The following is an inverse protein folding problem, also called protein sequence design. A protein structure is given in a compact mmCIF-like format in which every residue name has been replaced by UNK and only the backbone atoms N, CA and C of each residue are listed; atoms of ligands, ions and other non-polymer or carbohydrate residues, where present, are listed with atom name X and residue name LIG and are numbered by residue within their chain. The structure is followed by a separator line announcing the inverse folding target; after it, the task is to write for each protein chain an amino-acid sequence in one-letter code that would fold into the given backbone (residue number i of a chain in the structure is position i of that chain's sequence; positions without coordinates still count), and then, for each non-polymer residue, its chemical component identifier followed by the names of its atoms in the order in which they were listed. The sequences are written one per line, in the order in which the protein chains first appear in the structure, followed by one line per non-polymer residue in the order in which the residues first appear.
data_IF_303891765884
#
_entry.id   IF_303891765884
#
_cell.length_a   1.000
_cell.length_b   1.000
_cell.length_c   1.000
_cell.angle_alpha   90.00
_cell.angle_beta   90.00
_cell.angle_gamma   90.00
#
_symmetry.space_group_name_H-M   'P 1'
#
loop_
_entity.id
_entity.type
_entity.pdbx_description
1 polymer ?
#
# COMPACT_ATOMS: atom_id res chain seq x y z
N UNK A 1 23.93 12.34 -2.02
CA UNK A 1 23.47 12.93 -1.13
C UNK A 1 23.66 12.68 0.44
N UNK A 2 24.30 12.27 0.90
CA UNK A 2 25.16 12.46 2.64
C UNK A 2 25.96 13.83 2.09
N UNK A 3 26.61 14.21 0.82
CA UNK A 3 27.25 15.71 0.60
C UNK A 3 26.26 17.23 1.02
N UNK A 4 25.28 17.05 -0.07
CA UNK A 4 24.05 17.46 0.46
C UNK A 4 23.67 17.81 1.82
N UNK A 5 22.96 16.48 2.48
CA UNK A 5 23.03 16.69 3.97
C UNK A 5 23.77 17.25 5.09
N UNK A 6 25.16 17.40 4.64
CA UNK A 6 25.77 17.55 5.45
C UNK A 6 26.28 19.10 5.58
N UNK A 7 26.13 19.83 5.12
CA UNK A 7 26.24 21.31 4.64
C UNK A 7 25.22 22.10 5.23
N UNK A 8 23.68 21.64 5.39
CA UNK A 8 23.26 22.40 5.64
C UNK A 8 22.08 21.92 6.84
N UNK A 9 22.47 21.05 7.58
CA UNK A 9 22.15 20.72 9.27
C UNK A 9 23.42 20.04 10.39
N UNK A 10 24.37 20.00 10.19
CA UNK A 10 25.45 19.47 11.20
C UNK A 10 24.97 17.61 11.60
N UNK A 11 23.93 17.19 10.80
CA UNK A 11 24.14 15.35 11.38
C UNK A 11 24.49 14.52 10.52
N UNK A 12 25.90 15.42 10.40
CA UNK A 12 27.17 14.54 9.05
C UNK A 12 27.08 12.94 10.59
N UNK A 13 27.72 13.06 11.25
CA UNK A 13 27.72 11.97 12.32
C UNK A 13 26.69 10.87 12.84
N UNK A 14 25.48 11.46 12.05
CA UNK A 14 24.70 10.55 12.72
C UNK A 14 24.34 9.62 11.39
N UNK A 15 24.99 9.94 9.76
CA UNK A 15 24.48 9.65 8.52
C UNK A 15 25.21 8.19 8.57
N UNK A 16 25.22 7.42 8.67
CA UNK A 16 25.94 5.86 8.14
C UNK A 16 26.35 6.18 6.50
N UNK A 17 27.29 5.60 6.29
CA UNK A 17 27.94 6.13 4.71
C UNK A 17 27.67 4.26 4.40
N UNK A 18 27.85 4.63 3.18
CA UNK A 18 27.41 3.21 2.48
C UNK A 18 28.18 1.99 2.97
N UNK A 19 29.37 2.25 3.04
CA UNK A 19 30.49 1.38 3.76
C UNK A 19 29.76 0.39 5.12
N UNK A 20 29.75 1.56 5.70
CA UNK A 20 28.81 1.31 7.11
C UNK A 20 27.82 0.18 7.38
N UNK A 21 26.94 0.82 5.84
CA UNK A 21 26.11 0.59 5.91
C UNK A 21 25.84 -1.22 5.21
N UNK A 22 27.02 -1.50 4.49
CA UNK A 22 27.31 -3.03 3.88
C UNK A 22 27.93 -3.38 4.96
N UNK A 23 28.89 -3.14 5.84
CA UNK A 23 29.64 -3.28 6.89
C UNK A 23 28.92 -3.96 7.92
N UNK A 24 27.84 -3.28 7.93
CA UNK A 24 26.50 -3.56 9.15
C UNK A 24 25.55 -5.02 8.45
N UNK A 25 25.08 -5.09 7.07
CA UNK A 25 24.72 -5.99 6.40
C UNK A 25 24.73 -7.24 6.19
N UNK A 26 26.24 -7.31 6.02
CA UNK A 26 27.00 -8.31 5.98
C UNK A 26 27.09 -9.13 7.58
N UNK A 27 27.42 -8.63 8.17
CA UNK A 27 27.31 -9.50 9.70
C UNK A 27 25.84 -9.39 10.72
N UNK A 28 24.87 -9.35 9.69
CA UNK A 28 23.03 -9.13 9.90
C UNK A 28 22.42 -10.32 9.50
N UNK A 29 21.52 -11.14 9.65
CA UNK A 29 20.43 -11.31 8.48
C UNK A 29 19.64 -9.95 7.99
N UNK A 30 19.96 -9.61 6.87
CA UNK A 30 19.48 -8.54 5.94
C UNK A 30 18.21 -8.89 4.89
N UNK A 31 17.14 -8.14 4.87
CA UNK A 31 16.54 -8.30 3.03
C UNK A 31 16.83 -6.75 2.41
N UNK A 32 17.25 -7.26 1.47
CA UNK A 32 17.33 -6.07 0.50
C UNK A 32 16.27 -5.94 -0.41
N UNK A 33 14.93 -5.01 -0.34
CA UNK A 33 13.92 -5.39 -1.70
C UNK A 33 14.19 -3.97 -2.33
N UNK A 34 14.36 -4.35 -3.40
CA UNK A 34 14.43 -3.56 -4.61
C UNK A 34 13.89 -3.55 -5.79
N UNK A 35 13.42 -2.40 -6.40
CA UNK A 35 12.36 -2.32 -7.50
C UNK A 35 12.91 -2.65 -8.98
N UNK A 36 14.42 -2.05 -9.01
CA UNK A 36 15.52 -2.89 -10.32
C UNK A 36 16.11 -3.28 -9.62
N UNK A 37 16.93 -4.71 -10.32
CA UNK A 37 17.40 -5.25 -9.52
C UNK A 37 18.90 -5.03 -9.17
N UNK A 38 19.62 -3.90 -8.70
CA UNK A 38 20.76 -4.34 -9.36
C UNK A 38 21.13 -3.60 -7.64
N UNK A 39 21.36 -4.37 -6.26
CA UNK A 39 22.07 -4.10 -5.23
C UNK A 39 23.53 -4.14 -5.40
N UNK A 40 24.20 -2.95 -4.63
CA UNK A 40 25.49 -2.86 -4.69
C UNK A 40 25.95 -3.90 -3.48
N UNK A 41 25.15 -4.17 -2.76
CA UNK A 41 25.51 -5.46 -1.65
C UNK A 41 25.64 -7.04 -2.17
N UNK A 42 26.47 -7.29 -1.88
CA UNK A 42 26.76 -8.73 -1.99
C UNK A 42 25.86 -9.42 -1.46
N UNK A 43 25.17 -10.01 -2.21
CA UNK A 43 23.54 -10.78 -1.70
C UNK A 43 23.96 -12.36 -1.48
N UNK A 44 23.54 -12.81 -0.77
CA UNK A 44 24.33 -14.24 -0.89
C UNK A 44 22.96 -15.26 -1.49
N UNK A 45 21.72 -14.69 -1.69
CA UNK A 45 20.72 -14.97 -2.73
C UNK A 45 19.60 -13.96 -2.97
N UNK A 46 19.66 -13.81 -4.44
CA UNK A 46 18.90 -13.00 -5.29
C UNK A 46 17.34 -13.87 -5.84
N UNK A 47 16.70 -13.05 -4.96
CA UNK A 47 14.84 -14.09 -5.29
C UNK A 47 14.43 -12.59 -6.22
N UNK A 48 14.12 -13.29 -7.64
CA UNK A 48 13.54 -12.24 -8.50
C UNK A 48 11.88 -12.90 -8.10
N UNK A 49 10.79 -11.52 -7.53
CA UNK A 49 9.67 -11.81 -7.45
C UNK A 49 8.73 -11.15 -8.44
N UNK A 50 8.09 -11.88 -9.85
CA UNK A 50 7.59 -11.38 -10.81
C UNK A 50 6.43 -10.26 -10.48
N UNK A 51 6.10 -9.75 -10.15
CA UNK A 51 4.65 -8.74 -9.35
C UNK A 51 4.77 -7.84 -10.69
N UNK A 52 3.13 -7.16 -10.92
CA UNK A 52 2.92 -6.16 -11.48
C UNK A 52 2.31 -5.29 -10.87
N UNK A 53 2.15 -4.26 -10.71
CA UNK A 53 0.93 -3.50 -10.20
C UNK A 53 -0.51 -3.36 -11.10
N UNK A 54 -1.38 -3.69 -10.07
CA UNK A 54 -2.64 -3.23 -10.62
C UNK A 54 -3.10 -1.75 -11.39
N UNK A 55 -3.71 -1.57 -11.77
CA UNK A 55 -4.11 -0.26 -12.62
C UNK A 55 -5.26 0.10 -12.00
N UNK A 56 -5.18 1.19 -11.12
CA UNK A 56 -6.31 1.97 -10.04
C UNK A 56 -7.74 2.09 -10.74
N UNK A 57 -9.15 1.66 -10.26
CA UNK A 57 -10.16 1.42 -10.83
C UNK A 57 -10.82 2.89 -10.65
N UNK A 58 -10.87 3.73 -9.90
CA UNK A 58 -11.42 4.73 -9.25
C UNK A 58 -13.00 5.04 -9.22
N UNK A 59 -12.97 4.02 -8.92
CA UNK A 59 -14.59 3.91 -8.32
C UNK A 59 -15.12 3.27 -9.84
N UNK A 60 -14.82 2.93 -10.39
CA UNK A 60 -15.28 2.72 -11.69
C UNK A 60 -15.95 0.71 -11.69
N UNK A 61 -16.56 0.26 -11.26
CA UNK A 61 -17.54 -0.65 -10.69
C UNK A 61 -17.56 -1.73 -12.33
N UNK A 62 -17.50 -1.09 -13.59
CA UNK A 62 -18.52 -1.83 -14.56
C UNK A 62 -16.69 -2.03 -15.05
N UNK A 63 -15.88 -1.29 -15.18
CA UNK A 63 -14.44 -1.90 -15.93
C UNK A 63 -13.74 -3.02 -14.51
N UNK A 64 -14.49 -3.02 -13.33
CA UNK A 64 -13.83 -3.52 -12.31
C UNK A 64 -14.41 -5.50 -13.20
N UNK A 65 -15.82 -5.03 -12.90
CA UNK A 65 -16.69 -6.48 -13.60
C UNK A 65 -16.16 -6.86 -14.57
N UNK A 66 -15.48 -6.28 -15.76
CA UNK A 66 -15.47 -6.75 -16.69
C UNK A 66 -13.91 -6.99 -16.91
N UNK A 67 -13.21 -6.86 -15.95
CA UNK A 67 -11.80 -7.73 -15.82
C UNK A 67 -11.57 -8.61 -14.93
N UNK A 68 -12.66 -8.96 -13.57
CA UNK A 68 -13.14 -9.94 -12.82
C UNK A 68 -13.72 -11.44 -13.49
N UNK A 69 -14.53 -10.71 -14.50
CA UNK A 69 -15.29 -11.82 -15.55
C UNK A 69 -14.04 -12.72 -16.30
N UNK A 70 -13.23 -11.31 -17.23
CA UNK A 70 -11.89 -11.73 -18.18
C UNK A 70 -10.80 -12.70 -17.30
N UNK A 71 -10.46 -12.19 -16.13
CA UNK A 71 -9.60 -12.70 -15.32
C UNK A 71 -10.23 -14.37 -14.81
N UNK A 72 -11.85 -14.82 -14.28
CA UNK A 72 -12.08 -15.87 -14.14
C UNK A 72 -12.44 -17.01 -15.20
N UNK A 73 -12.71 -16.30 -16.50
CA UNK A 73 -12.26 -16.92 -17.90
C UNK A 73 -10.99 -17.59 -18.05
N UNK A 74 -9.81 -16.70 -17.63
CA UNK A 74 -8.32 -17.16 -17.64
C UNK A 74 -8.23 -17.96 -16.73
N UNK A 75 -9.19 -18.52 -15.90
CA UNK A 75 -8.79 -19.55 -15.02
C UNK A 75 -8.00 -18.86 -13.80
N UNK A 76 -8.09 -17.70 -13.75
CA UNK A 76 -6.76 -16.88 -12.65
C UNK A 76 -7.88 -16.64 -11.31
N UNK A 77 -7.71 -16.42 -10.11
CA UNK A 77 -8.30 -16.07 -8.74
C UNK A 77 -7.97 -15.52 -8.47
N UNK A 78 -9.28 -14.13 -8.70
CA UNK A 78 -9.06 -12.74 -8.23
C UNK A 78 -9.40 -12.84 -6.74
N UNK A 79 -8.48 -12.05 -5.71
CA UNK A 79 -8.39 -11.93 -4.24
C UNK A 79 -8.85 -10.59 -4.01
N UNK A 80 -9.66 -10.47 -3.24
CA UNK A 80 -10.03 -8.93 -3.10
C UNK A 80 -10.05 -8.39 -1.58
N UNK A 81 -9.10 -7.41 -1.01
CA UNK A 81 -8.48 -7.40 0.06
C UNK A 81 -9.41 -5.97 0.76
N UNK A 82 -10.03 -6.03 1.57
CA UNK A 82 -10.99 -4.98 2.15
C UNK A 82 -10.54 -4.56 3.96
N UNK A 83 -10.61 -2.97 3.74
CA UNK A 83 -10.11 -2.74 5.19
C UNK A 83 -10.82 -3.53 6.52
N UNK A 84 -11.98 -4.16 6.30
CA UNK A 84 -13.27 -4.24 7.79
C UNK A 84 -13.79 -6.08 6.83
N UNK A 85 -13.96 -6.37 8.03
CA UNK A 85 -15.11 -7.55 7.29
C UNK A 85 -16.46 -6.98 6.70
N UNK A 86 -17.03 -5.79 7.43
CA UNK A 86 -18.16 -5.45 6.82
C UNK A 86 -17.91 -4.85 5.73
N UNK A 87 -16.90 -4.25 5.25
CA UNK A 87 -16.98 -3.85 3.86
C UNK A 87 -16.75 -4.96 2.84
N UNK A 88 -15.77 -6.12 3.55
CA UNK A 88 -15.45 -6.90 2.83
C UNK A 88 -16.95 -7.78 2.44
N UNK A 89 -17.37 -7.92 2.97
CA UNK A 89 -18.96 -8.91 2.87
C UNK A 89 -20.13 -7.98 1.66
N UNK A 90 -20.05 -6.66 2.31
CA UNK A 90 -20.61 -5.94 1.08
C UNK A 90 -19.99 -5.80 -0.21
N UNK A 91 -19.14 -5.94 -0.81
CA UNK A 91 -18.68 -5.30 -1.63
C UNK A 91 -18.72 -7.48 -2.32
N UNK A 92 -18.70 -8.58 -1.59
CA UNK A 92 -18.96 -10.14 -2.11
C UNK A 92 -20.09 -9.63 -2.44
N UNK A 93 -21.42 -9.55 -2.07
CA UNK A 93 -23.04 -9.54 -2.18
C UNK A 93 -23.20 -8.14 -3.25
N UNK A 94 -22.70 -7.19 -3.43
CA UNK A 94 -22.07 -6.27 -4.55
C UNK A 94 -21.90 -7.41 -5.89
N UNK A 95 -21.01 -7.97 -6.03
CA UNK A 95 -20.41 -8.54 -6.30
C UNK A 95 -21.49 -9.91 -7.22
N UNK A 96 -21.85 -10.51 -6.30
CA UNK A 96 -23.15 -11.63 -6.05
C UNK A 96 -23.91 -10.80 -7.06
N UNK A 97 -24.72 -10.36 -7.05
CA UNK A 97 -25.81 -9.14 -8.02
C UNK A 97 -25.56 -8.83 -8.56
N UNK A 98 -24.03 -8.86 -9.16
CA UNK A 98 -24.02 -8.63 -10.93
C UNK A 98 -23.33 -10.35 -11.71
N UNK A 99 -24.00 -11.17 -10.93
CA UNK A 99 -23.69 -12.61 -11.63
C UNK A 99 -22.66 -13.02 -11.51
N UNK A 100 -21.49 -12.36 -10.60
CA UNK A 100 -20.09 -13.07 -10.59
C UNK A 100 -20.02 -13.59 -8.87
N UNK A 101 -19.41 -15.14 -8.95
CA UNK A 101 -19.26 -16.31 -8.04
C UNK A 101 -18.29 -15.66 -7.18
N UNK A 102 -18.75 -14.41 -6.05
CA UNK A 102 -18.03 -14.31 -5.32
C UNK A 102 -18.08 -14.30 -3.66
N UNK A 103 -17.00 -14.35 -2.68
CA UNK A 103 -17.59 -14.48 -1.48
C UNK A 103 -16.18 -14.45 -0.45
N UNK A 104 -16.93 -13.68 0.70
CA UNK A 104 -16.30 -13.60 1.83
C UNK A 104 -16.05 -14.84 2.42
N UNK A 105 -14.38 -14.75 3.00
CA UNK A 105 -14.03 -15.42 3.28
C UNK A 105 -12.97 -14.96 4.30
N UNK A 106 -12.81 -15.69 6.08
CA UNK A 106 -12.16 -15.66 7.09
C UNK A 106 -10.52 -16.10 6.56
N UNK A 107 -9.82 -15.39 7.43
CA UNK A 107 -8.44 -16.40 7.63
C UNK A 107 -8.41 -18.38 7.25
N UNK A 108 -7.38 -17.97 6.69
CA UNK A 108 -7.42 -19.79 6.54
C UNK A 108 -7.87 -20.65 5.25
N UNK A 109 -8.76 -20.08 4.26
CA UNK A 109 -9.22 -20.37 3.51
C UNK A 109 -8.58 -20.50 2.03
N UNK A 110 -9.17 -21.95 1.56
CA UNK A 110 -8.37 -22.11 0.38
C UNK A 110 -8.81 -21.09 -0.27
N UNK A 111 -7.37 -20.48 -1.62
CA UNK A 111 -7.88 -19.79 -2.87
C UNK A 111 -8.65 -21.03 -3.88
N UNK A 112 -9.37 -20.49 -4.69
CA UNK A 112 -10.56 -22.08 -5.34
C UNK A 112 -10.56 -21.01 -6.56
N UNK A 113 -10.46 -21.85 -7.81
CA UNK A 113 -10.29 -21.49 -9.11
C UNK A 113 -12.02 -21.30 -9.69
N UNK A 114 -12.19 -20.33 -10.20
CA UNK A 114 -13.48 -20.10 -10.83
C UNK A 114 -14.60 -19.14 -9.64
N UNK A 115 -13.80 -18.66 -8.89
CA UNK A 115 -14.10 -17.66 -7.54
C UNK A 115 -14.10 -16.27 -7.33
N UNK A 116 -14.28 -15.28 -6.81
CA UNK A 116 -13.09 -14.39 -6.21
C UNK A 116 -13.57 -14.19 -4.75
N UNK A 117 -12.45 -14.41 -4.36
CA UNK A 117 -12.24 -14.40 -2.61
C UNK A 117 -12.13 -12.80 -2.31
N UNK A 118 -12.84 -13.24 -1.25
CA UNK A 118 -12.97 -11.25 -0.81
C UNK A 118 -12.83 -11.93 0.63
N UNK A 119 -11.54 -10.86 1.20
CA UNK A 119 -11.13 -11.11 2.28
C UNK A 119 -10.69 -9.51 3.05
N UNK A 120 -10.69 -9.80 4.48
CA UNK A 120 -10.81 -8.40 5.55
C UNK A 120 -8.74 -8.30 5.83
N UNK A 121 -8.33 -7.08 5.32
CA UNK A 121 -7.17 -6.81 5.86
C UNK A 121 -6.43 -6.01 4.94
N UNK A 122 -5.28 -5.29 5.32
CA UNK A 122 -5.09 -3.90 5.25
C UNK A 122 -3.08 -3.97 4.09
N UNK A 123 -3.44 -3.57 3.35
CA UNK A 123 -2.17 -3.48 2.17
C UNK A 123 -2.55 -2.11 1.11
N UNK A 124 -1.37 -1.59 0.81
CA UNK A 124 -1.50 -0.22 0.41
C UNK A 124 -1.96 -0.52 -1.00
N UNK A 125 -1.67 -1.29 -1.95
CA UNK A 125 -1.57 -1.28 -3.46
C UNK A 125 -1.73 -3.08 -3.33
N UNK A 126 -2.40 -3.35 -4.80
CA UNK A 126 -2.38 -4.68 -5.36
C UNK A 126 -1.97 -4.76 -5.98
N UNK A 127 -1.68 -6.36 -6.35
CA UNK A 127 -0.44 -6.73 -7.20
C UNK A 127 -0.98 -7.92 -7.88
N UNK A 128 -0.36 -8.42 -9.02
CA UNK A 128 -0.70 -9.72 -10.05
C UNK A 128 0.69 -10.25 -10.40
N UNK A 129 0.83 -11.50 -9.87
CA UNK A 129 1.78 -12.34 -9.90
C UNK A 129 2.09 -12.49 -11.62
N UNK A 130 3.31 -13.19 -12.29
CA UNK A 130 3.60 -13.08 -13.96
C UNK A 130 3.05 -14.65 -13.98
N UNK A 131 3.65 -15.50 -13.23
CA UNK A 131 4.11 -17.08 -13.20
C UNK A 131 2.95 -17.64 -11.99
N UNK A 132 2.18 -17.29 -11.51
CA UNK A 132 0.99 -17.55 -10.58
C UNK A 132 -0.14 -17.01 -11.12
N UNK A 133 -1.31 -18.15 -10.75
CA UNK A 133 -2.63 -17.95 -11.47
C UNK A 133 -4.06 -16.89 -10.46
N UNK A 134 -3.36 -16.22 -9.83
CA UNK A 134 -3.59 -15.25 -8.77
C UNK A 134 -3.07 -14.03 -8.40
N UNK A 135 -4.23 -13.10 -8.61
CA UNK A 135 -3.97 -11.78 -8.10
C UNK A 135 -4.44 -11.29 -7.12
N UNK A 136 -3.73 -10.08 -6.43
CA UNK A 136 -4.66 -9.12 -5.44
C UNK A 136 -4.90 -7.92 -5.58
N UNK A 137 -6.53 -7.66 -5.35
CA UNK A 137 -6.67 -6.56 -5.37
C UNK A 137 -6.97 -5.90 -4.30
N UNK A 138 -6.55 -4.17 -3.52
CA UNK A 138 -6.84 -3.67 -2.23
C UNK A 138 -8.09 -2.93 -2.71
N UNK A 139 -8.74 -1.99 -1.75
CA UNK A 139 -9.77 -1.38 -1.49
C UNK A 139 -9.30 0.18 -2.26
N UNK A 140 -7.96 0.14 -2.10
CA UNK A 140 -7.45 1.56 -2.59
C UNK A 140 -7.41 1.54 -4.21
N UNK A 141 -7.02 -0.03 -5.04
CA UNK A 141 -7.30 -0.10 -6.23
C UNK A 141 -8.37 0.10 -6.43
N UNK A 142 -9.10 -0.06 -6.09
CA UNK A 142 -11.02 -0.24 -6.28
C UNK A 142 -11.62 0.87 -6.52
N UNK A 143 -11.35 1.79 -5.05
CA UNK A 143 -12.29 3.21 -5.06
C UNK A 143 -11.32 4.09 -4.85
N UNK A 144 -9.84 4.40 -4.84
CA UNK A 144 -9.14 5.06 -4.81
C UNK A 144 -8.40 5.44 -3.59
N UNK A 145 -7.13 6.03 -3.14
CA UNK A 145 -6.65 6.48 -1.66
C UNK A 145 -7.62 7.09 -1.43
N UNK A 146 -8.40 6.52 -0.06
CA UNK A 146 -9.46 7.78 0.72
C UNK A 146 -8.05 8.40 2.24
N UNK A 147 -7.80 9.64 1.41
CA UNK A 147 -7.06 10.89 2.48
C UNK A 147 -7.49 10.74 3.64
N UNK A 148 -6.58 9.72 4.79
CA UNK A 148 -7.27 9.90 5.75
C UNK A 148 -7.20 11.24 5.91
N UNK A 149 -8.38 11.81 6.45
CA UNK A 149 -8.53 13.09 6.90
C UNK A 149 -7.64 13.18 8.51
N UNK A 150 -6.04 13.91 8.48
CA UNK A 150 -6.01 13.91 9.55
C UNK A 150 -6.65 14.49 10.01
N UNK A 151 -7.30 13.78 11.57
CA UNK A 151 -7.81 14.70 12.26
C UNK A 151 -6.74 15.58 13.04
N UNK A 152 -6.81 16.68 12.50
CA UNK A 152 -6.32 17.33 13.04
C UNK A 152 -6.27 17.36 14.79
N UNK A 153 -5.58 16.37 15.35
CA UNK A 153 -5.18 17.01 16.93
C UNK A 153 -5.18 18.22 17.11
N UNK A 154 -5.97 18.79 17.51
CA UNK A 154 -6.80 19.94 18.22
C UNK A 154 -4.93 20.02 19.27
N UNK A 155 -3.71 20.60 18.42
CA UNK A 155 -3.15 20.92 19.43
C UNK A 155 -3.51 22.09 20.02
N UNK A 156 -4.34 21.96 21.39
CA UNK A 156 -4.53 23.16 22.07
C UNK A 156 -3.29 24.12 22.26
N UNK A 157 -3.28 24.84 20.77
CA UNK A 157 -2.22 26.08 21.07
C UNK A 157 -3.29 27.28 21.67
N UNK A 158 -3.66 28.11 22.58
CA UNK A 158 -4.09 29.18 23.06
C UNK A 158 -5.09 29.69 22.48
N UNK A 159 -6.36 29.82 22.43
CA UNK A 159 -7.45 30.64 21.41
C UNK A 159 -6.62 32.11 21.71
N UNK A 160 -6.06 32.47 20.91
CA UNK A 160 -6.46 33.81 20.93
C UNK A 160 -7.90 34.48 21.12
N UNK A 161 -8.23 34.88 22.36
CA UNK A 161 -9.16 35.53 22.39
C UNK A 161 -9.91 36.97 21.97
N UNK A 162 -8.63 37.93 21.38
CA UNK A 162 -8.92 39.13 20.93
C UNK A 162 -7.65 39.38 19.96
N UNK A 163 -7.75 39.95 19.05
CA UNK A 163 -7.18 40.98 18.06
C UNK A 163 -5.96 41.12 18.64
N UNK A 164 -6.15 42.20 19.96
CA UNK A 164 -5.42 42.80 20.13
C UNK A 164 -3.51 42.58 21.49
N UNK A 165 -4.02 41.09 21.18
CA UNK A 165 -3.01 39.83 21.53
C UNK A 165 -2.02 39.96 20.77
N UNK A 166 -2.07 40.60 19.48
CA UNK A 166 -1.27 40.32 18.22
C UNK A 166 -0.07 41.27 18.38
N UNK A 167 0.50 41.18 18.26
CA UNK A 167 2.13 42.01 18.51
C UNK A 167 2.95 41.99 16.85
N UNK A 168 3.33 42.85 16.12
CA UNK A 168 4.05 42.98 15.05
C UNK A 168 5.15 42.35 15.47
N UNK A 169 5.69 41.08 14.90
CA UNK A 169 6.49 39.80 14.59
C UNK A 169 5.92 38.59 14.95
N UNK A 170 4.61 38.41 15.74
CA UNK A 170 3.92 36.96 15.88
C UNK A 170 3.78 36.22 14.42
N UNK A 171 4.16 34.80 14.30
CA UNK A 171 3.42 33.72 13.20
C UNK A 171 2.64 33.58 13.43
N UNK A 172 1.33 33.88 12.30
CA UNK A 172 0.19 33.63 12.19
C UNK A 172 -0.10 32.63 11.16
N UNK A 173 -1.06 31.64 11.39
CA UNK A 173 -1.26 30.16 10.64
C UNK A 173 -2.46 30.64 10.03
N UNK A 174 -2.49 30.50 8.78
CA UNK A 174 -3.68 30.84 7.78
C UNK A 174 -4.38 29.96 7.37
#
# INVERSE_FOLDING_TARGET
KRQLYTESSGYADELWSPAELEGFCAQKRAWVVAALGHSRLQLFKDINVPVRSVAPYNRNLELLTGDLQGWLADGQVPVVMMSSDIKARGLADSLQSRNLNAAFVKEGALLRPGRITVISGELTAGFRFWNENWLLLTENDIFGMQKKRRLHTKNSGAQLQYFSEIKAGDYVVH
#
